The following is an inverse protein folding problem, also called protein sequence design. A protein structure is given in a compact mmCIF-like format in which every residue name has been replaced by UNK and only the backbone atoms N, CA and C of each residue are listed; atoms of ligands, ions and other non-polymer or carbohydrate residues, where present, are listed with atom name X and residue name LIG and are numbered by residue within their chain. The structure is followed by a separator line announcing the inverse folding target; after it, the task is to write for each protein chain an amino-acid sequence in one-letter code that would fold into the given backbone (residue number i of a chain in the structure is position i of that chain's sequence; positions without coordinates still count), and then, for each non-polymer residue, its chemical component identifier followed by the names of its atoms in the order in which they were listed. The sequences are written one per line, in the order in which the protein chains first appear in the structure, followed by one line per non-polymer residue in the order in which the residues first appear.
data_IF_143348626800
#
_entry.id   IF_143348626800
#
_cell.length_a   1.000
_cell.length_b   1.000
_cell.length_c   1.000
_cell.angle_alpha   90.00
_cell.angle_beta   90.00
_cell.angle_gamma   90.00
#
_symmetry.space_group_name_H-M   'P 1'
#
loop_
_entity.id
_entity.type
_entity.pdbx_description
1 polymer ?
#
# COMPACT_ATOMS: atom_id res chain seq x y z
N UNK A 1 -42.85 -37.84 -20.31
CA UNK A 1 -42.34 -38.36 -18.87
C UNK A 1 -41.18 -37.10 -18.30
N UNK A 2 -41.75 -36.30 -17.78
CA UNK A 2 -41.51 -36.40 -16.36
C UNK A 2 -40.62 -35.30 -15.90
N UNK A 3 -40.96 -33.61 -15.58
CA UNK A 3 -41.27 -33.38 -14.29
C UNK A 3 -40.47 -33.51 -13.32
N UNK A 4 -40.35 -32.32 -13.33
CA UNK A 4 -39.15 -31.30 -12.11
C UNK A 4 -40.33 -31.46 -10.88
N UNK A 5 -39.64 -32.34 -9.31
CA UNK A 5 -40.58 -31.15 -8.11
C UNK A 5 -39.74 -30.61 -7.43
N UNK A 6 -39.68 -29.40 -7.49
CA UNK A 6 -38.81 -28.72 -5.95
C UNK A 6 -40.28 -29.15 -4.67
N UNK A 7 -39.54 -29.26 -3.85
CA UNK A 7 -40.81 -29.29 -2.86
C UNK A 7 -39.54 -29.09 -1.34
N UNK A 8 -39.10 -28.28 -0.59
CA UNK A 8 -39.92 -27.17 0.28
C UNK A 8 -40.72 -27.44 1.47
N UNK A 9 -40.58 -27.07 2.67
CA UNK A 9 -41.44 -26.63 3.57
C UNK A 9 -40.61 -26.28 5.22
N UNK A 10 -41.02 -25.53 5.82
CA UNK A 10 -42.01 -24.95 6.27
C UNK A 10 -41.77 -23.44 6.96
N UNK A 11 -43.44 -22.61 7.06
CA UNK A 11 -43.16 -21.54 7.04
C UNK A 11 -43.87 -21.14 8.71
N UNK A 12 -43.61 -19.96 9.04
CA UNK A 12 -44.14 -19.07 10.21
C UNK A 12 -44.01 -17.90 10.26
N UNK A 13 -45.24 -16.88 9.26
CA UNK A 13 -45.21 -15.54 10.28
C UNK A 13 -45.88 -15.68 11.68
N UNK A 14 -45.14 -14.31 12.35
CA UNK A 14 -45.81 -13.42 12.73
C UNK A 14 -45.06 -12.29 13.69
N UNK A 15 -45.46 -11.54 13.87
CA UNK A 15 -45.05 -9.76 14.86
C UNK A 15 -44.03 -9.01 14.16
N UNK A 16 -44.13 -8.51 13.50
CA UNK A 16 -43.18 -6.81 13.38
C UNK A 16 -43.62 -6.52 14.58
N UNK A 17 -42.19 -6.33 15.50
CA UNK A 17 -42.18 -4.92 16.18
C UNK A 17 -41.70 -4.30 15.37
N UNK A 18 -41.65 -2.86 15.39
CA UNK A 18 -41.07 -1.70 14.93
C UNK A 18 -39.54 -1.70 14.06
N UNK A 19 -39.50 -1.34 12.76
CA UNK A 19 -38.30 -1.47 12.14
C UNK A 19 -37.08 -1.40 13.69
N UNK A 20 -36.25 -1.87 13.46
CA UNK A 20 -35.26 -1.50 14.71
C UNK A 20 -34.29 -0.27 13.59
N UNK A 21 -34.31 0.65 14.35
CA UNK A 21 -33.58 1.90 13.93
C UNK A 21 -31.84 1.13 12.99
N UNK A 22 -32.08 1.26 11.82
CA UNK A 22 -30.48 0.93 11.11
C UNK A 22 -29.41 0.96 11.99
N UNK A 23 -28.97 0.23 12.65
CA UNK A 23 -27.43 0.21 13.54
C UNK A 23 -26.68 0.74 12.63
N UNK A 24 -26.51 1.73 13.04
CA UNK A 24 -25.84 3.39 12.00
C UNK A 24 -24.31 2.09 11.54
N UNK A 25 -24.63 2.03 10.15
CA UNK A 25 -23.80 1.44 9.37
C UNK A 25 -22.56 1.99 9.31
N UNK A 26 -21.31 1.54 10.42
CA UNK A 26 -19.94 2.35 10.66
C UNK A 26 -19.72 2.65 9.20
N UNK A 27 -19.67 4.02 9.04
CA UNK A 27 -18.89 4.35 7.61
C UNK A 27 -17.31 4.05 7.29
N UNK A 28 -17.12 3.06 6.40
CA UNK A 28 -16.01 2.69 5.84
C UNK A 28 -15.20 3.93 6.59
N UNK A 29 -13.57 3.86 6.88
CA UNK A 29 -12.91 4.80 7.05
C UNK A 29 -12.01 5.64 6.28
N UNK A 30 -12.77 5.26 5.11
CA UNK A 30 -11.98 5.68 3.94
C UNK A 30 -13.03 6.84 3.13
N UNK A 31 -14.04 6.35 3.46
CA UNK A 31 -15.72 7.56 2.95
C UNK A 31 -15.59 8.53 4.14
N UNK A 32 -14.97 8.72 5.11
CA UNK A 32 -15.17 10.33 6.39
C UNK A 32 -14.09 11.06 5.67
N UNK A 33 -14.69 12.18 5.26
CA UNK A 33 -13.76 13.39 5.03
C UNK A 33 -13.06 14.12 5.69
N UNK A 34 -11.62 14.28 5.30
CA UNK A 34 -10.66 14.88 6.17
C UNK A 34 -11.48 16.10 6.94
N UNK A 35 -11.04 16.74 8.16
CA UNK A 35 -11.68 17.77 8.51
C UNK A 35 -11.41 19.24 7.11
N UNK A 36 -12.70 19.95 7.11
CA UNK A 36 -12.88 20.94 6.31
C UNK A 36 -13.14 20.61 4.40
N UNK A 37 -13.18 19.17 4.53
CA UNK A 37 -13.74 18.38 2.94
C UNK A 37 -15.01 18.07 3.11
N UNK A 38 -15.15 17.98 2.01
CA UNK A 38 -16.61 17.14 1.94
C UNK A 38 -17.17 16.29 0.12
N UNK A 39 -17.49 15.32 0.56
CA UNK A 39 -16.87 13.82 -0.50
C UNK A 39 -17.91 14.33 -1.21
N UNK A 40 -16.80 14.72 -2.44
CA UNK A 40 -17.96 14.83 -3.82
C UNK A 40 -17.60 13.76 -5.14
N UNK A 41 -17.15 12.56 -4.45
CA UNK A 41 -16.81 11.06 -5.39
C UNK A 41 -16.40 10.02 -4.07
N UNK A 42 -17.60 9.15 -4.64
CA UNK A 42 -16.78 8.05 -3.59
C UNK A 42 -17.43 6.63 -4.34
N UNK A 43 -16.72 6.02 -5.33
CA UNK A 43 -16.82 4.83 -6.03
C UNK A 43 -15.97 3.81 -5.86
N UNK A 44 -15.80 2.29 -6.11
CA UNK A 44 -14.65 1.33 -6.81
C UNK A 44 -14.39 1.97 -8.28
N UNK A 45 -12.94 2.22 -7.82
CA UNK A 45 -12.48 3.41 -9.22
C UNK A 45 -11.63 2.06 -9.82
N UNK A 46 -11.04 1.62 -11.17
CA UNK A 46 -10.03 1.40 -11.78
C UNK A 46 -8.61 1.96 -11.47
N UNK A 47 -7.76 1.35 -11.11
CA UNK A 47 -6.25 1.65 -10.76
C UNK A 47 -5.05 1.05 -11.75
N UNK A 48 -4.48 1.82 -12.12
CA UNK A 48 -2.91 1.41 -12.37
C UNK A 48 -2.09 1.47 -11.19
N UNK A 49 -1.45 0.53 -10.58
CA UNK A 49 -0.59 0.60 -9.15
C UNK A 49 0.40 -0.23 -9.52
N UNK A 50 1.55 0.11 -10.25
CA UNK A 50 2.43 0.39 -10.71
C UNK A 50 2.40 -1.28 -12.15
N UNK A 51 2.11 -1.33 -12.67
CA UNK A 51 1.62 -1.70 -14.16
C UNK A 51 0.24 -2.62 -13.84
N UNK A 52 0.05 -3.13 -12.76
CA UNK A 52 -0.93 -3.64 -11.87
C UNK A 52 -2.33 -3.20 -11.79
N UNK A 53 -3.86 -4.10 -12.93
CA UNK A 53 -4.55 -2.90 -13.04
C UNK A 53 -5.80 -3.97 -11.44
N UNK A 54 -5.93 -2.86 -11.13
CA UNK A 54 -6.53 -3.35 -9.72
C UNK A 54 -7.83 -2.32 -9.33
N UNK A 55 -8.95 -2.83 -8.48
CA UNK A 55 -10.20 -2.07 -8.03
C UNK A 55 -9.82 -1.94 -6.56
N UNK A 56 -9.92 -0.45 -6.76
CA UNK A 56 -9.75 0.30 -5.41
C UNK A 56 -10.76 1.12 -4.98
N UNK A 57 -11.15 0.94 -3.61
CA UNK A 57 -12.32 1.70 -3.38
C UNK A 57 -11.62 3.28 -3.06
N UNK A 58 -11.92 4.66 -3.74
CA UNK A 58 -11.69 5.36 -3.74
C UNK A 58 -12.66 6.74 -3.54
N UNK A 59 -12.56 7.18 -2.46
CA UNK A 59 -13.36 8.46 -2.01
C UNK A 59 -11.92 10.13 -2.63
N UNK A 60 -13.07 10.94 -3.27
CA UNK A 60 -12.41 12.24 -3.67
C UNK A 60 -13.06 12.91 -2.79
N UNK A 61 -12.29 14.29 -1.72
CA UNK A 61 -13.00 15.10 -0.70
C UNK A 61 -12.47 16.25 -1.68
N UNK A 62 -13.49 17.55 -1.44
CA UNK A 62 -12.58 19.05 -1.92
C UNK A 62 -13.15 19.95 -0.43
N UNK A 63 -12.82 21.01 -0.83
CA UNK A 63 -12.80 22.16 -0.12
C UNK A 63 -13.84 22.83 -1.35
N UNK A 64 -14.95 22.56 -0.95
CA UNK A 64 -16.36 24.15 -1.91
C UNK A 64 -16.13 25.16 -1.67
N UNK A 65 -15.60 25.88 -0.43
CA UNK A 65 -15.66 26.87 -0.23
C UNK A 65 -14.82 27.96 -0.19
N UNK A 66 -13.09 26.88 -0.71
CA UNK A 66 -12.25 27.77 -1.01
C UNK A 66 -12.15 27.70 -2.32
N UNK A 67 -12.83 26.80 -3.53
CA UNK A 67 -13.08 27.04 -4.57
C UNK A 67 -13.57 28.38 -4.87
N UNK A 68 -14.59 29.05 -4.27
CA UNK A 68 -15.30 30.24 -4.52
C UNK A 68 -14.23 31.59 -4.66
N UNK A 69 -12.55 31.39 -3.58
CA UNK A 69 -12.02 32.32 -3.68
C UNK A 69 -10.60 31.56 -4.82
N UNK A 70 -11.10 30.95 -5.43
CA UNK A 70 -9.75 30.55 -6.95
C UNK A 70 -9.00 29.39 -6.29
N UNK A 71 -9.08 28.68 -4.92
CA UNK A 71 -7.95 28.16 -4.58
C UNK A 71 -8.63 26.29 -4.30
N UNK A 72 -8.34 25.38 -5.08
CA UNK A 72 -8.91 24.24 -5.36
C UNK A 72 -7.74 23.05 -4.31
N UNK A 73 -8.81 22.86 -3.58
CA UNK A 73 -8.27 22.10 -2.68
C UNK A 73 -8.97 20.34 -2.73
N UNK A 74 -8.05 19.16 -2.66
CA UNK A 74 -9.09 18.11 -2.84
C UNK A 74 -7.94 17.08 -1.65
N UNK A 75 -8.99 15.73 -1.58
CA UNK A 75 -8.28 14.62 -0.90
C UNK A 75 -8.62 13.55 -1.18
N UNK A 76 -7.96 12.73 -2.39
CA UNK A 76 -7.61 11.37 -2.33
C UNK A 76 -7.20 10.33 -0.98
N UNK A 77 -8.74 9.65 -0.90
CA UNK A 77 -8.57 8.24 0.22
C UNK A 77 -9.06 7.32 -0.95
N UNK A 78 -7.43 6.30 -0.30
CA UNK A 78 -7.51 5.00 -1.27
C UNK A 78 -7.18 4.37 0.14
N UNK A 79 -8.56 2.58 -0.24
CA UNK A 79 -7.91 1.71 0.73
C UNK A 79 -7.09 0.75 -0.50
N UNK A 80 -5.87 0.38 0.61
CA UNK A 80 -4.92 -0.20 -0.34
C UNK A 80 -4.31 -1.77 0.62
N UNK A 81 -5.37 -1.58 1.30
CA UNK A 81 -5.46 -3.65 2.53
C UNK A 81 -4.99 -4.11 1.66
N UNK A 82 -5.15 -4.84 0.14
CA UNK A 82 -5.39 -5.56 -0.50
C UNK A 82 -4.35 -5.87 -1.60
N UNK A 83 -3.25 -4.62 -1.64
CA UNK A 83 -2.16 -4.52 -2.20
C UNK A 83 -1.06 -4.88 -1.54
N UNK A 84 -1.34 -4.53 0.17
CA UNK A 84 -0.23 -4.38 0.85
C UNK A 84 -0.09 -6.30 1.49
N UNK A 85 -1.34 -6.86 1.21
CA UNK A 85 -1.23 -8.32 1.11
C UNK A 85 -0.50 -9.18 0.27
N UNK A 86 -1.01 -8.70 -1.21
CA UNK A 86 -0.13 -9.26 -2.20
C UNK A 86 1.56 -8.98 -2.73
N UNK A 87 1.51 -7.30 -1.52
CA UNK A 87 3.05 -6.95 -1.80
C UNK A 87 4.02 -7.97 -0.35
N UNK A 88 3.62 -8.25 0.43
CA UNK A 88 3.77 -9.34 1.45
C UNK A 88 3.98 -10.98 1.00
N UNK A 89 2.94 -11.05 0.20
CA UNK A 89 2.69 -12.66 -0.73
C UNK A 89 3.97 -12.44 -1.77
N UNK A 90 3.92 -11.44 -2.29
CA UNK A 90 5.33 -11.71 -3.29
C UNK A 90 6.71 -11.52 -2.67
N UNK A 91 6.63 -10.52 -1.72
CA UNK A 91 8.20 -10.68 -0.73
C UNK A 91 8.18 -12.41 -0.14
N UNK A 92 7.58 -12.71 0.48
CA UNK A 92 7.47 -14.37 0.83
C UNK A 92 7.86 -14.97 -0.47
N UNK A 93 7.17 -15.53 -1.82
CA UNK A 93 7.68 -15.94 -2.92
C UNK A 93 9.19 -15.35 -3.65
N UNK A 94 9.46 -14.48 -3.05
CA UNK A 94 10.69 -14.19 -3.92
C UNK A 94 11.78 -14.70 -2.65
N UNK A 95 12.20 -14.38 -1.45
CA UNK A 95 12.66 -15.19 -0.77
C UNK A 95 12.81 -16.74 -1.00
N UNK A 96 11.22 -17.01 -0.68
CA UNK A 96 11.20 -18.29 -1.02
C UNK A 96 12.04 -19.14 -2.16
N UNK A 97 11.57 -18.57 -2.98
CA UNK A 97 12.59 -19.02 -4.79
C UNK A 97 14.19 -18.77 -4.55
N UNK A 98 14.90 -18.12 -3.61
CA UNK A 98 16.16 -18.15 -3.66
C UNK A 98 16.68 -19.56 -2.53
N UNK A 99 16.54 -20.79 -3.01
CA UNK A 99 16.79 -22.06 -2.52
C UNK A 99 17.31 -22.90 -3.29
N UNK A 100 18.66 -23.10 -3.33
CA UNK A 100 19.81 -23.92 -4.30
C UNK A 100 20.20 -24.84 -3.33
N UNK A 101 20.24 -25.96 -3.54
CA UNK A 101 20.99 -27.31 -3.69
C UNK A 101 22.06 -27.41 -2.77
N UNK A 102 23.23 -26.37 -3.46
CA UNK A 102 24.27 -26.32 -3.54
C UNK A 102 24.46 -24.25 -3.41
N UNK A 103 25.06 -23.70 -2.58
CA UNK A 103 24.64 -22.39 -2.46
C UNK A 103 24.02 -21.76 -1.70
N UNK A 104 23.50 -20.50 -1.83
CA UNK A 104 22.82 -20.02 -1.21
C UNK A 104 20.79 -20.24 -0.94
N UNK A 105 20.58 -19.79 0.73
CA UNK A 105 19.37 -20.82 0.79
C UNK A 105 18.89 -19.95 2.25
N UNK A 106 17.63 -19.19 1.32
CA UNK A 106 17.11 -18.11 2.27
C UNK A 106 15.88 -18.25 2.83
N UNK A 107 15.60 -17.99 3.76
CA UNK A 107 14.05 -18.23 4.07
C UNK A 107 14.10 -17.25 5.41
N UNK A 108 12.62 -16.78 5.71
CA UNK A 108 12.20 -15.77 6.61
C UNK A 108 10.80 -15.63 7.34
N UNK A 109 10.76 -14.82 8.10
CA UNK A 109 9.39 -14.85 9.16
C UNK A 109 8.72 -14.35 7.88
N UNK A 110 6.94 -13.92 8.20
CA UNK A 110 6.27 -13.58 7.56
C UNK A 110 7.11 -12.09 7.24
N UNK A 111 6.79 -11.27 6.51
CA UNK A 111 6.90 -9.74 6.31
C UNK A 111 5.52 -9.44 6.66
N UNK A 112 5.96 -8.36 7.37
CA UNK A 112 5.02 -7.24 8.44
C UNK A 112 5.16 -5.69 7.45
N UNK A 113 3.91 -5.07 7.04
CA UNK A 113 4.19 -4.23 6.35
C UNK A 113 3.20 -3.12 7.19
N UNK A 114 3.58 -2.04 8.05
CA UNK A 114 2.50 -0.90 9.14
C UNK A 114 2.87 0.29 8.26
N UNK A 115 2.17 0.84 9.18
CA UNK A 115 1.60 2.00 8.76
C UNK A 115 1.71 3.16 9.61
N UNK A 116 2.97 3.38 10.59
CA UNK A 116 3.05 4.14 11.96
C UNK A 116 3.56 5.48 11.53
N UNK A 117 2.63 6.78 12.26
CA UNK A 117 3.06 7.87 12.27
C UNK A 117 3.14 8.56 10.66
N UNK A 118 2.06 8.18 9.86
CA UNK A 118 2.34 8.68 8.33
C UNK A 118 3.59 8.02 7.51
N UNK A 119 4.43 6.56 8.27
CA UNK A 119 5.13 5.85 7.83
C UNK A 119 5.30 5.11 7.21
N UNK A 120 6.01 4.23 6.10
CA UNK A 120 5.81 3.10 5.76
C UNK A 120 6.81 2.51 6.58
N UNK A 121 6.11 1.37 7.42
CA UNK A 121 7.02 0.13 7.68
C UNK A 121 7.35 -1.45 7.52
N UNK A 122 8.21 -1.23 6.94
CA UNK A 122 8.73 -2.89 7.10
C UNK A 122 9.35 -3.48 7.93
N UNK A 123 9.30 -4.62 8.10
CA UNK A 123 9.31 -5.59 9.43
C UNK A 123 10.05 -7.19 8.77
N UNK A 124 11.06 -7.74 8.88
CA UNK A 124 10.87 -9.52 8.46
C UNK A 124 12.08 -9.77 9.42
N UNK A 125 12.11 -10.91 9.86
CA UNK A 125 13.53 -11.58 10.20
C UNK A 125 14.07 -12.39 8.76
N UNK A 126 15.10 -12.61 8.38
CA UNK A 126 15.81 -12.87 7.44
C UNK A 126 16.86 -13.73 7.89
N UNK A 127 16.96 -15.42 7.36
CA UNK A 127 18.15 -15.95 7.88
C UNK A 127 18.43 -16.29 6.09
N UNK A 128 20.07 -16.69 6.43
CA UNK A 128 20.62 -16.93 5.00
C UNK A 128 21.87 -18.20 5.45
N UNK A 129 21.73 -19.35 4.77
CA UNK A 129 22.36 -20.21 4.91
C UNK A 129 23.00 -20.44 3.39
N UNK A 130 24.34 -21.00 4.07
CA UNK A 130 25.36 -21.08 2.54
C UNK A 130 25.80 -22.51 2.75
N UNK A 131 25.32 -23.15 1.59
CA UNK A 131 25.62 -24.76 1.63
C UNK A 131 26.62 -25.28 0.87
N UNK A 132 27.45 -26.03 0.75
CA UNK A 132 28.43 -26.75 -0.17
C UNK A 132 28.08 -28.38 -0.94
N UNK A 133 28.32 -28.63 -1.95
CA UNK A 133 28.44 -30.03 -2.33
C UNK A 133 29.57 -30.79 -2.44
N UNK A 134 30.61 -30.22 -2.06
CA UNK A 134 32.26 -30.81 -1.96
C UNK A 134 32.81 -30.07 -2.82
N UNK A 135 34.17 -30.74 -2.99
CA UNK A 135 34.80 -30.12 -4.44
C UNK A 135 34.63 -30.05 -5.77
N UNK A 136 33.52 -30.80 -6.34
CA UNK A 136 33.24 -30.91 -7.42
C UNK A 136 31.62 -30.83 -7.65
N UNK A 137 31.06 -30.21 -6.79
CA UNK A 137 29.34 -29.81 -6.45
C UNK A 137 28.75 -31.50 -6.85
N UNK A 138 29.26 -32.65 -6.79
CA UNK A 138 28.45 -33.86 -6.82
C UNK A 138 28.60 -34.61 -4.96
N UNK A 139 29.06 -34.21 -4.51
CA UNK A 139 28.73 -34.29 -2.58
C UNK A 139 27.52 -34.34 -2.39
N UNK A 140 27.36 -34.58 -1.46
CA UNK A 140 25.44 -34.53 -0.10
C UNK A 140 25.61 -32.79 0.25
N UNK A 141 25.09 -32.21 0.17
CA UNK A 141 24.67 -30.64 1.13
C UNK A 141 25.28 -30.81 2.17
N UNK A 142 26.38 -30.31 2.12
CA UNK A 142 26.57 -29.56 3.55
C UNK A 142 26.83 -28.36 3.92
N UNK A 143 25.86 -28.11 5.52
CA UNK A 143 25.88 -26.27 5.49
C UNK A 143 26.97 -25.77 6.09
N UNK A 144 27.77 -24.30 5.57
CA UNK A 144 28.54 -24.26 5.92
C UNK A 144 28.61 -23.31 7.02
N UNK A 145 27.99 -22.05 7.25
CA UNK A 145 27.30 -21.26 7.64
C UNK A 145 25.95 -21.00 7.56
N UNK A 146 25.46 -20.24 8.85
CA UNK A 146 23.99 -19.31 8.70
C UNK A 146 24.29 -18.29 9.56
N UNK A 147 23.83 -17.43 8.57
CA UNK A 147 23.50 -16.06 9.33
C UNK A 147 22.04 -15.48 9.55
N UNK A 148 21.40 -14.90 10.66
CA UNK A 148 20.42 -14.57 10.95
C UNK A 148 20.36 -13.31 11.31
N UNK A 149 18.95 -12.83 10.76
CA UNK A 149 18.84 -11.24 11.37
C UNK A 149 17.56 -10.91 11.23
N UNK A 150 17.14 -10.07 11.94
CA UNK A 150 15.89 -9.00 12.14
C UNK A 150 16.30 -7.41 11.22
N UNK A 151 15.69 -7.58 10.02
CA UNK A 151 15.29 -6.29 9.36
C UNK A 151 14.01 -5.39 9.41
N UNK A 152 14.36 -4.09 10.07
CA UNK A 152 12.88 -2.98 10.20
C UNK A 152 13.94 -1.62 9.59
N UNK A 153 12.67 -1.76 8.30
CA UNK A 153 13.06 -0.47 7.83
C UNK A 153 11.92 0.42 7.86
N UNK A 154 11.97 1.64 8.29
CA UNK A 154 11.04 2.66 7.85
C UNK A 154 11.15 3.70 6.81
N UNK A 155 10.37 3.99 6.02
CA UNK A 155 10.65 5.17 5.16
C UNK A 155 9.22 6.05 5.32
N UNK A 156 9.78 7.28 4.78
CA UNK A 156 8.91 8.61 5.33
C UNK A 156 8.48 9.25 3.77
N UNK A 157 7.06 9.39 3.63
CA UNK A 157 7.16 10.23 2.96
C UNK A 157 6.83 11.69 3.01
N UNK A 158 7.23 12.39 2.14
CA UNK A 158 7.28 13.99 2.44
C UNK A 158 7.36 14.65 0.81
N UNK A 159 6.68 15.93 1.41
CA UNK A 159 6.65 17.07 -0.24
C UNK A 159 7.74 17.36 0.16
N UNK A 160 8.06 17.98 -1.14
CA UNK A 160 9.53 19.30 -1.13
C UNK A 160 9.06 19.81 -2.88
N UNK A 161 8.54 20.94 -3.14
CA UNK A 161 8.20 21.99 -3.96
C UNK A 161 7.09 21.15 -4.57
N UNK A 162 6.42 20.88 -3.81
CA UNK A 162 5.26 20.61 -4.97
C UNK A 162 5.25 18.86 -5.16
N UNK A 163 6.67 18.45 -5.26
CA UNK A 163 6.54 16.84 -5.50
C UNK A 163 7.17 15.67 -4.31
N UNK A 164 5.98 14.39 -4.27
CA UNK A 164 6.29 13.84 -3.30
C UNK A 164 7.56 12.82 -3.15
N UNK A 165 8.18 12.58 -2.49
CA UNK A 165 9.56 11.79 -2.30
C UNK A 165 9.56 11.22 -0.93
N UNK A 166 10.23 10.09 -1.11
CA UNK A 166 10.08 9.18 0.23
C UNK A 166 11.85 9.25 0.66
N UNK A 167 12.49 9.26 2.07
CA UNK A 167 13.22 9.03 3.02
C UNK A 167 13.60 7.94 3.96
N UNK A 168 14.51 7.45 4.04
CA UNK A 168 15.01 6.67 4.94
C UNK A 168 14.76 7.13 6.31
N UNK A 169 13.92 6.89 6.72
CA UNK A 169 13.84 7.62 8.47
C UNK A 169 14.31 6.46 9.69
N UNK A 170 14.06 5.07 9.76
CA UNK A 170 14.64 3.74 10.98
C UNK A 170 15.69 3.19 9.28
N UNK A 171 16.34 1.96 10.25
CA UNK A 171 16.82 0.86 9.27
C UNK A 171 17.64 0.61 10.67
N UNK A 172 17.09 -1.03 10.92
CA UNK A 172 17.67 -1.87 12.25
C UNK A 172 18.04 -3.11 11.26
N UNK A 173 19.07 -3.46 12.07
CA UNK A 173 19.56 -4.99 11.45
C UNK A 173 20.14 -5.47 12.62
N UNK A 174 19.35 -6.18 13.07
CA UNK A 174 20.08 -7.34 14.63
C UNK A 174 20.18 -9.00 14.33
N UNK A 175 21.43 -8.88 14.01
CA UNK A 175 22.28 -10.13 14.09
C UNK A 175 21.53 -11.26 15.20
N UNK A 176 21.35 -12.56 14.64
CA UNK A 176 20.46 -13.21 15.80
C UNK A 176 21.51 -14.73 15.89
N UNK A 177 22.07 -14.84 15.01
CA UNK A 177 22.82 -15.78 14.90
C UNK A 177 24.06 -16.00 13.36
N UNK A 178 25.42 -16.45 13.46
CA UNK A 178 25.94 -16.86 13.02
C UNK A 178 27.29 -16.30 13.66
N UNK A 179 28.79 -16.31 12.45
CA UNK A 179 29.89 -15.88 12.86
C UNK A 179 30.17 -14.43 12.47
N UNK A 180 28.82 -13.31 11.73
CA UNK A 180 28.52 -12.54 11.28
C UNK A 180 28.92 -11.54 12.33
N UNK A 181 29.64 -11.77 13.45
CA UNK A 181 30.76 -9.75 14.47
C UNK A 181 31.25 -9.36 13.80
N UNK A 182 31.52 -9.69 12.63
CA UNK A 182 32.36 -8.82 11.58
C UNK A 182 31.65 -8.28 10.62
N UNK A 183 29.96 -8.53 10.18
CA UNK A 183 29.93 -8.44 8.24
C UNK A 183 29.25 -7.08 8.00
N UNK A 184 29.36 -6.29 6.95
CA UNK A 184 28.83 -4.95 6.49
C UNK A 184 27.30 -5.40 6.01
N UNK A 185 26.83 -6.19 6.64
CA UNK A 185 25.36 -6.13 5.95
C UNK A 185 24.30 -5.27 6.26
N UNK A 186 24.54 -4.64 7.70
CA UNK A 186 23.70 -3.31 7.63
C UNK A 186 24.69 -2.07 6.64
N UNK A 187 25.62 -2.12 5.95
CA UNK A 187 25.89 -1.27 5.32
C UNK A 187 25.92 -2.00 3.81
N UNK A 188 25.55 -2.70 3.59
CA UNK A 188 25.31 -3.59 2.61
C UNK A 188 23.47 -3.21 1.83
N UNK A 189 22.84 -3.35 3.07
CA UNK A 189 21.17 -3.44 3.11
C UNK A 189 21.20 -1.46 3.10
N UNK A 190 21.76 -0.80 3.80
CA UNK A 190 21.16 0.62 3.61
C UNK A 190 21.81 1.17 2.37
N UNK A 191 22.99 0.56 1.30
CA UNK A 191 23.37 1.21 0.30
C UNK A 191 22.08 0.64 -0.80
N UNK A 192 21.74 -0.87 -0.66
CA UNK A 192 20.60 -1.19 -1.01
C UNK A 192 19.36 -0.59 -0.93
N UNK A 193 19.39 -0.31 0.07
CA UNK A 193 18.09 0.93 0.32
C UNK A 193 17.82 1.74 -0.05
N UNK A 194 18.85 2.54 -0.37
CA UNK A 194 19.25 3.80 -0.31
C UNK A 194 19.38 4.33 -2.20
N UNK A 195 19.97 3.00 -2.71
CA UNK A 195 19.96 2.93 -4.12
C UNK A 195 18.11 2.98 -4.45
N UNK A 196 17.43 1.95 -4.06
CA UNK A 196 16.26 1.71 -4.47
C UNK A 196 15.08 3.18 -4.04
N UNK A 197 15.61 3.76 -2.75
CA UNK A 197 15.29 4.92 -2.42
C UNK A 197 15.77 5.93 -3.69
N UNK A 198 16.72 6.43 -4.06
CA UNK A 198 17.08 7.37 -5.13
C UNK A 198 16.61 6.71 -6.13
N UNK A 199 16.55 5.59 -6.98
CA UNK A 199 15.64 5.39 -8.12
C UNK A 199 14.45 5.03 -7.90
N UNK A 200 13.61 5.53 -6.53
CA UNK A 200 11.74 6.26 -6.43
C UNK A 200 12.10 7.71 -6.40
N UNK A 201 13.13 8.28 -5.95
CA UNK A 201 13.39 9.60 -6.03
C UNK A 201 13.68 10.10 -7.27
N UNK A 202 14.21 9.43 -8.26
CA UNK A 202 14.47 10.33 -9.42
C UNK A 202 13.28 9.76 -10.46
N UNK A 203 12.64 8.67 -10.25
CA UNK A 203 11.42 8.40 -11.10
C UNK A 203 10.35 9.38 -11.54
N UNK A 204 10.48 10.00 -12.68
CA UNK A 204 9.36 11.11 -12.70
C UNK A 204 7.99 10.81 -12.60
N UNK A 205 7.49 9.40 -12.58
CA UNK A 205 5.93 9.09 -12.69
C UNK A 205 5.79 9.34 -11.30
N UNK A 206 6.67 9.41 -10.25
CA UNK A 206 6.42 9.24 -9.11
C UNK A 206 5.69 10.43 -8.06
N UNK A 207 6.47 11.43 -8.85
CA UNK A 207 6.17 13.00 -8.49
C UNK A 207 4.72 13.31 -8.84
N UNK A 208 4.40 12.56 -9.64
CA UNK A 208 3.63 13.49 -10.55
C UNK A 208 2.40 13.11 -9.50
N UNK A 209 0.98 14.04 -9.59
CA UNK A 209 -0.22 12.88 -9.38
C UNK A 209 -0.67 12.52 -9.97
N UNK A 210 -1.93 11.97 -9.87
CA UNK A 210 -2.05 10.72 -10.38
C UNK A 210 -3.13 11.48 -11.92
N UNK A 211 -3.51 11.30 -13.10
CA UNK A 211 -4.75 11.30 -13.94
C UNK A 211 -6.44 11.36 -13.54
N UNK A 212 -7.48 12.47 -12.95
CA UNK A 212 -6.71 13.23 -13.82
C UNK A 212 -6.61 14.30 -13.06
N UNK A 213 -6.02 14.56 -12.20
CA UNK A 213 -5.71 15.57 -11.17
C UNK A 213 -4.27 16.54 -12.11
N UNK A 214 -3.75 15.35 -12.36
CA UNK A 214 -2.60 16.18 -13.18
C UNK A 214 -3.04 16.95 -13.80
N UNK A 215 -3.75 16.32 -14.80
CA UNK A 215 -4.40 17.51 -16.30
C UNK A 215 -4.53 18.87 -15.64
N UNK A 216 -5.46 18.75 -14.28
CA UNK A 216 -5.93 19.92 -14.11
C UNK A 216 -5.11 20.43 -13.25
N UNK A 217 -3.85 20.29 -13.72
CA UNK A 217 -2.28 21.70 -12.31
C UNK A 217 -2.29 21.03 -11.25
N UNK A 218 -3.10 20.01 -10.62
CA UNK A 218 -2.64 19.50 -9.13
C UNK A 218 -1.28 19.35 -8.95
N UNK A 219 -1.01 19.47 -7.53
CA UNK A 219 0.36 19.39 -7.17
C UNK A 219 0.27 18.57 -5.88
N UNK A 220 1.10 18.14 -5.13
CA UNK A 220 0.75 17.37 -3.78
C UNK A 220 1.12 18.13 -3.03
N UNK A 221 -0.10 18.01 -2.02
CA UNK A 221 0.26 18.88 -0.45
C UNK A 221 1.03 18.20 0.73
N UNK A 222 0.28 16.79 0.73
CA UNK A 222 0.57 16.06 2.09
C UNK A 222 -0.43 14.81 1.99
N UNK A 223 0.66 13.58 2.47
CA UNK A 223 0.43 12.11 2.44
C UNK A 223 0.15 11.79 4.01
N UNK A 224 -0.59 11.13 4.05
CA UNK A 224 -1.19 10.59 5.33
C UNK A 224 -1.47 8.82 5.16
N UNK A 225 -1.25 8.11 6.13
CA UNK A 225 -1.77 6.98 6.60
C UNK A 225 -1.97 6.40 7.34
N UNK A 226 -3.10 5.36 7.97
CA UNK A 226 -3.78 5.11 9.04
C UNK A 226 -4.54 3.81 8.58
N UNK A 227 -4.30 3.12 10.05
CA UNK A 227 -5.01 1.41 9.95
C UNK A 227 -5.90 2.01 10.76
N UNK A 228 -7.54 1.75 9.99
CA UNK A 228 -8.87 2.00 10.73
C UNK A 228 -9.47 0.69 11.84
N UNK A 229 -10.15 0.77 12.62
CA UNK A 229 -11.03 -0.05 13.43
C UNK A 229 -11.13 -1.24 12.24
N UNK A 230 -11.07 -1.62 11.32
CA UNK A 230 -12.06 -2.67 10.57
C UNK A 230 -10.51 -3.77 9.79
N UNK A 231 -8.86 -2.65 10.45
CA UNK A 231 -7.81 -3.10 9.87
C UNK A 231 -7.36 -3.22 8.85
N UNK A 232 -8.10 -1.87 8.02
CA UNK A 232 -8.09 -1.59 6.76
C UNK A 232 -6.84 -0.47 6.58
N UNK A 233 -5.72 -0.38 5.40
CA UNK A 233 -4.78 0.28 5.47
C UNK A 233 -5.30 1.66 4.29
N UNK A 234 -5.48 2.43 5.21
CA UNK A 234 -6.07 3.77 4.19
C UNK A 234 -4.59 4.76 4.24
N UNK A 235 -4.90 5.26 2.99
CA UNK A 235 -3.92 6.61 2.66
C UNK A 235 -4.74 7.38 1.95
N UNK A 236 -4.71 8.81 2.52
CA UNK A 236 -4.98 10.37 1.96
C UNK A 236 -3.80 10.60 1.46
N UNK A 237 -3.79 11.11 0.30
CA UNK A 237 -3.42 12.05 -0.45
C UNK A 237 -3.89 13.70 -0.81
N UNK A 238 -3.29 14.10 -0.09
CA UNK A 238 -3.73 15.49 -0.48
C UNK A 238 -3.50 16.56 -1.39
N UNK A 239 -4.13 17.39 -2.39
CA UNK A 239 -3.37 17.95 -3.47
C UNK A 239 -4.33 19.09 -3.60
N UNK A 240 -3.36 20.32 -3.96
CA UNK A 240 -4.03 21.77 -3.81
C UNK A 240 -3.45 21.90 -5.49
N UNK A 241 -4.70 23.08 -6.03
CA UNK A 241 -3.94 23.60 -7.46
C UNK A 241 -5.08 25.70 -7.26
N UNK A 242 -4.80 26.13 -7.97
CA UNK A 242 -5.18 27.33 -8.21
C UNK A 242 -5.97 26.49 -9.48
N UNK A 243 -7.38 27.88 -9.86
CA UNK A 243 -8.27 27.42 -10.46
C UNK A 243 -9.88 27.62 -10.27
N UNK A 244 -10.76 27.46 -11.54
CA UNK A 244 -12.17 27.82 -11.51
C UNK A 244 -12.38 26.42 -10.86
N UNK A 245 -14.21 26.48 -9.87
CA UNK A 245 -14.76 25.66 -9.76
C UNK A 245 -15.20 24.51 -10.40
N UNK A 246 -15.43 24.65 -12.15
CA UNK A 246 -15.17 23.52 -12.93
C UNK A 246 -14.57 22.69 -13.24
N UNK A 247 -13.38 22.83 -12.64
CA UNK A 247 -12.26 21.74 -12.33
C UNK A 247 -12.97 20.22 -11.60
N UNK A 248 -13.27 20.44 -10.72
CA UNK A 248 -13.57 19.40 -9.79
C UNK A 248 -14.98 18.58 -10.31
N UNK A 249 -15.51 19.29 -11.36
CA UNK A 249 -16.55 18.50 -12.11
C UNK A 249 -15.95 17.26 -13.09
N UNK A 250 -15.11 18.19 -13.59
CA UNK A 250 -14.02 17.48 -14.63
C UNK A 250 -13.29 16.41 -14.02
N UNK A 251 -12.33 16.31 -13.24
CA UNK A 251 -12.08 15.46 -12.20
C UNK A 251 -12.94 14.51 -12.18
N UNK A 252 -13.86 15.06 -11.55
CA UNK A 252 -15.20 13.55 -11.05
C UNK A 252 -15.46 13.12 -12.48
N UNK A 253 -16.00 13.91 -13.35
CA UNK A 253 -16.18 13.09 -14.40
C UNK A 253 -15.15 11.99 -14.99
N UNK A 254 -14.05 12.73 -15.36
CA UNK A 254 -12.92 11.65 -15.91
C UNK A 254 -12.26 10.60 -15.17
N UNK A 255 -12.68 10.86 -13.80
CA UNK A 255 -12.68 9.92 -12.47
C UNK A 255 -13.67 8.73 -13.32
N UNK A 256 -15.01 8.89 -13.06
CA UNK A 256 -15.81 7.73 -13.38
C UNK A 256 -15.92 7.30 -14.59
N UNK A 257 -15.70 7.92 -15.67
CA UNK A 257 -15.14 7.43 -17.52
C UNK A 257 -14.16 6.63 -17.39
N UNK A 258 -12.91 6.86 -16.87
CA UNK A 258 -11.25 6.05 -17.03
C UNK A 258 -10.69 5.97 -15.97
N UNK A 259 -11.27 6.34 -14.83
CA UNK A 259 -10.59 5.77 -13.40
C UNK A 259 -9.58 6.68 -12.77
N UNK A 260 -8.38 6.47 -12.44
CA UNK A 260 -7.11 6.57 -11.65
C UNK A 260 -6.04 6.21 -12.35
N UNK A 261 -4.76 6.58 -13.15
CA UNK A 261 -4.14 6.68 -13.35
C UNK A 261 -2.85 7.15 -13.31
N UNK A 262 -1.41 6.46 -13.19
CA UNK A 262 0.14 6.96 -13.33
C UNK A 262 0.30 7.58 -14.67
#
# INVERSE_FOLDING_TARGET
MRVVPVLAGVLSLLASPAPAQPKTATLSGYKVPPAGLTTIYDAPTKVNLAGRPVIADIALHADQAAAKTGSLKLALTTDVTKFVKETETDLKNYIAGRYNDCGERWSSSDPKITFPNNAIRFQMTLVIEYWQCGWNGKGKPGRMTRDGGSVDVTLIPYVEAGKLQAKLGKLDITVTDGLGKYMPLETLVRTAVNNELKKLNDNPKFYRAPNPLYAEMFRYESMASKVDAQQRVIITARYFANGKPAAFDRVVAKMKSEGVTQ
#
